data_IF_758242265444
#
_entry.id   IF_758242265444
#
_cell.length_a   1.000
_cell.length_b   1.000
_cell.length_c   1.000
_cell.angle_alpha   90.00
_cell.angle_beta   90.00
_cell.angle_gamma   90.00
#
_symmetry.space_group_name_H-M   'P 1'
#
loop_
_entity.id
_entity.type
_entity.pdbx_description
1 polymer ?
#
# COMPACT_ATOMS: atom_id res chain seq x y z
N UNK A 1 -66.37 25.39 -22.57
CA UNK A 1 -66.29 23.96 -21.82
C UNK A 1 -65.00 22.89 -22.26
N UNK A 2 -64.42 24.12 -22.99
CA UNK A 2 -62.56 23.28 -23.42
C UNK A 2 -61.61 23.98 -22.29
N UNK A 3 -62.41 24.78 -21.65
CA UNK A 3 -60.74 25.23 -20.36
C UNK A 3 -60.49 24.77 -19.07
N UNK A 4 -61.39 23.94 -19.18
CA UNK A 4 -61.25 22.75 -18.03
C UNK A 4 -60.22 21.64 -18.07
N UNK A 5 -60.92 21.41 -19.22
CA UNK A 5 -59.90 19.99 -19.75
C UNK A 5 -58.57 20.43 -20.22
N UNK A 6 -57.97 21.48 -20.14
CA UNK A 6 -57.23 22.05 -20.52
C UNK A 6 -56.12 22.73 -19.52
N UNK A 7 -56.89 22.78 -18.61
CA UNK A 7 -55.97 23.04 -16.73
C UNK A 7 -56.07 21.77 -16.22
N UNK A 8 -56.21 20.65 -16.58
CA UNK A 8 -56.18 19.41 -15.46
C UNK A 8 -55.66 18.63 -16.79
N UNK A 9 -55.12 18.57 -17.94
CA UNK A 9 -54.12 18.10 -18.60
C UNK A 9 -52.43 18.59 -18.18
N UNK A 10 -52.56 20.18 -18.01
CA UNK A 10 -51.62 20.82 -17.97
C UNK A 10 -51.08 20.24 -16.45
N UNK A 11 -51.71 20.10 -15.41
CA UNK A 11 -51.74 20.10 -13.97
C UNK A 11 -51.40 18.30 -14.04
N UNK A 12 -51.80 17.16 -14.85
CA UNK A 12 -51.42 16.01 -15.00
C UNK A 12 -49.88 16.32 -15.51
N UNK A 13 -49.73 17.13 -16.43
CA UNK A 13 -47.98 17.16 -17.35
C UNK A 13 -47.14 17.89 -16.02
N UNK A 14 -47.34 18.72 -15.40
CA UNK A 14 -46.39 19.55 -14.22
C UNK A 14 -46.22 17.96 -13.20
N UNK A 15 -47.21 17.11 -12.82
CA UNK A 15 -47.31 16.05 -11.70
C UNK A 15 -46.24 15.52 -12.19
N UNK A 16 -46.18 14.35 -13.91
CA UNK A 16 -45.90 13.81 -14.20
C UNK A 16 -44.24 14.05 -14.83
N UNK A 17 -43.94 15.75 -15.02
CA UNK A 17 -42.82 16.17 -15.41
C UNK A 17 -41.74 16.51 -13.46
N UNK A 18 -43.03 16.58 -12.41
CA UNK A 18 -41.95 16.66 -11.31
C UNK A 18 -41.33 15.21 -10.67
N UNK A 19 -42.57 14.56 -10.91
CA UNK A 19 -42.27 13.05 -10.30
C UNK A 19 -41.19 12.13 -11.19
N UNK A 20 -41.02 12.71 -12.67
CA UNK A 20 -39.70 12.22 -13.50
C UNK A 20 -38.75 12.59 -12.98
N UNK A 21 -38.35 13.49 -13.21
CA UNK A 21 -37.05 14.60 -11.82
C UNK A 21 -36.89 13.84 -10.96
N UNK A 22 -37.80 13.63 -9.69
CA UNK A 22 -37.75 12.93 -8.63
C UNK A 22 -37.00 11.66 -8.91
N UNK A 23 -37.33 11.02 -9.73
CA UNK A 23 -37.05 9.19 -9.85
C UNK A 23 -35.73 9.78 -11.00
N UNK A 24 -35.61 10.77 -11.35
CA UNK A 24 -34.04 10.67 -12.05
C UNK A 24 -32.88 11.10 -11.37
N UNK A 25 -33.48 12.14 -9.93
CA UNK A 25 -32.61 12.44 -8.78
C UNK A 25 -32.30 11.47 -7.87
N UNK A 26 -33.12 10.55 -7.87
CA UNK A 26 -33.03 9.56 -6.72
C UNK A 26 -32.07 8.00 -7.61
N UNK A 27 -32.29 8.23 -8.66
CA UNK A 27 -31.32 7.67 -9.93
C UNK A 27 -30.05 7.54 -9.58
N UNK A 28 -30.10 9.03 -10.45
CA UNK A 28 -28.33 9.93 -9.92
C UNK A 28 -27.61 9.59 -8.51
N UNK A 29 -28.34 9.72 -7.45
CA UNK A 29 -27.81 9.71 -5.99
C UNK A 29 -27.54 8.07 -5.93
N UNK A 30 -28.32 7.30 -6.36
CA UNK A 30 -27.91 5.67 -5.97
C UNK A 30 -26.92 5.80 -6.77
N UNK A 31 -26.93 5.65 -7.83
CA UNK A 31 -25.65 5.16 -8.87
C UNK A 31 -24.12 6.16 -8.44
N UNK A 32 -24.46 7.30 -7.44
CA UNK A 32 -22.98 7.71 -7.10
C UNK A 32 -22.68 7.02 -5.88
N UNK A 33 -23.38 6.54 -4.73
CA UNK A 33 -23.50 5.74 -3.55
C UNK A 33 -22.65 4.49 -4.38
N UNK A 34 -23.40 3.60 -5.17
CA UNK A 34 -22.51 2.55 -5.93
C UNK A 34 -21.78 3.06 -6.33
N UNK A 35 -20.91 3.95 -7.11
CA UNK A 35 -19.74 4.24 -7.47
C UNK A 35 -19.10 4.55 -6.41
N UNK A 36 -19.28 4.99 -5.38
CA UNK A 36 -18.41 5.42 -4.11
C UNK A 36 -18.04 4.79 -3.59
N UNK A 37 -19.08 3.37 -3.42
CA UNK A 37 -18.73 2.40 -2.59
C UNK A 37 -18.05 1.19 -3.56
N UNK A 38 -17.67 1.71 -4.79
CA UNK A 38 -16.61 0.56 -5.41
C UNK A 38 -15.29 0.94 -5.07
N UNK A 39 -15.51 2.32 -5.42
CA UNK A 39 -13.88 3.35 -5.35
C UNK A 39 -13.36 2.71 -3.95
N UNK A 40 -14.32 3.36 -2.88
CA UNK A 40 -13.60 2.67 -1.81
C UNK A 40 -13.06 1.20 -1.69
N UNK A 41 -13.83 0.35 -1.98
CA UNK A 41 -13.82 -1.31 -1.89
C UNK A 41 -12.29 -1.19 -3.06
N UNK A 42 -11.84 -0.75 -4.16
CA UNK A 42 -10.72 -0.91 -4.93
C UNK A 42 -9.55 -0.26 -3.97
N UNK A 43 -9.79 1.03 -3.20
CA UNK A 43 -8.18 0.89 -2.92
C UNK A 43 -8.48 0.04 -1.83
N UNK A 44 -9.46 -0.18 -0.89
CA UNK A 44 -9.41 -0.91 0.30
C UNK A 44 -8.57 -2.11 -0.36
N UNK A 45 -8.56 -3.11 -1.33
CA UNK A 45 -8.06 -3.77 -2.04
C UNK A 45 -6.29 -3.89 -2.32
N UNK A 46 -6.74 -2.68 -3.04
CA UNK A 46 -5.17 -2.08 -3.74
C UNK A 46 -4.02 -1.89 -2.58
N UNK A 47 -4.56 -1.32 -1.18
CA UNK A 47 -3.84 -1.02 -0.04
C UNK A 47 -3.43 -1.98 0.59
N UNK A 48 -4.15 -3.59 0.40
CA UNK A 48 -4.25 -4.63 1.11
C UNK A 48 -2.85 -5.49 0.35
N UNK A 49 -3.37 -5.63 -1.10
CA UNK A 49 -2.33 -6.18 -1.97
C UNK A 49 -1.05 -5.55 -1.81
N UNK A 50 -0.75 -3.86 -1.40
CA UNK A 50 0.70 -3.46 -0.86
C UNK A 50 1.29 -3.91 -0.20
N UNK A 51 0.49 -3.67 0.97
CA UNK A 51 0.98 -4.42 2.77
C UNK A 51 1.63 -5.31 2.23
N UNK A 52 0.94 -6.16 1.93
CA UNK A 52 1.31 -7.89 1.74
C UNK A 52 2.79 -8.28 1.43
N UNK A 53 2.91 -7.52 -0.06
CA UNK A 53 3.57 -7.40 -1.21
C UNK A 53 4.74 -6.94 -0.50
N UNK A 54 4.75 -5.91 0.26
CA UNK A 54 6.00 -5.17 0.99
C UNK A 54 6.35 -6.50 2.02
N UNK A 55 5.34 -6.88 2.73
CA UNK A 55 5.83 -8.14 3.43
C UNK A 55 6.66 -9.18 2.88
N UNK A 56 6.18 -10.00 2.03
CA UNK A 56 7.00 -10.56 1.43
C UNK A 56 8.06 -9.75 0.87
N UNK A 57 8.44 -8.76 0.27
CA UNK A 57 9.82 -8.56 -0.37
C UNK A 57 11.05 -8.52 1.22
N UNK A 58 10.32 -7.75 2.31
CA UNK A 58 10.57 -7.71 3.34
C UNK A 58 11.04 -9.31 4.42
N UNK A 59 10.79 -10.23 3.91
CA UNK A 59 10.80 -11.03 4.76
C UNK A 59 11.88 -11.92 3.60
N UNK A 60 11.84 -11.62 2.56
CA UNK A 60 12.89 -12.35 1.22
C UNK A 60 14.25 -11.33 1.70
N UNK A 61 14.45 -10.20 1.25
CA UNK A 61 15.71 -9.54 1.89
C UNK A 61 16.25 -10.40 3.59
N UNK A 62 15.50 -10.36 4.70
CA UNK A 62 15.84 -10.64 5.74
C UNK A 62 16.38 -12.11 5.27
N UNK A 63 15.62 -13.12 5.04
CA UNK A 63 16.08 -14.17 4.52
C UNK A 63 17.59 -14.40 3.51
N UNK A 64 17.09 -13.65 2.62
CA UNK A 64 18.67 -13.57 1.90
C UNK A 64 19.83 -12.89 2.56
N UNK A 65 19.54 -12.31 3.92
CA UNK A 65 20.84 -12.02 4.50
C UNK A 65 21.60 -12.58 5.71
N UNK A 66 20.32 -13.31 5.88
CA UNK A 66 20.88 -14.62 7.01
C UNK A 66 21.15 -15.42 6.49
N UNK A 67 21.35 -15.86 4.99
CA UNK A 67 21.66 -17.17 4.29
C UNK A 67 23.13 -16.17 4.07
N UNK A 68 23.42 -15.10 3.23
CA UNK A 68 24.39 -14.75 3.24
C UNK A 68 25.91 -14.67 4.35
N UNK A 69 25.08 -14.20 5.54
CA UNK A 69 26.01 -13.72 7.10
C UNK A 69 25.98 -15.46 7.58
N UNK A 70 25.66 -16.67 7.19
CA UNK A 70 25.72 -17.69 7.48
C UNK A 70 26.80 -18.11 6.72
N UNK A 71 27.33 -18.36 5.06
CA UNK A 71 27.86 -17.81 4.15
C UNK A 71 29.17 -17.44 4.77
N UNK A 72 29.36 -16.62 5.05
CA UNK A 72 30.92 -15.74 5.32
C UNK A 72 31.22 -16.54 6.88
N UNK A 73 30.39 -16.57 7.76
CA UNK A 73 30.42 -17.20 8.80
C UNK A 73 31.50 -18.22 8.68
N UNK A 74 31.09 -19.65 7.65
CA UNK A 74 31.36 -20.78 7.67
C UNK A 74 32.78 -20.84 6.69
N UNK A 75 32.82 -19.65 5.84
CA UNK A 75 34.02 -19.32 4.41
C UNK A 75 35.10 -19.11 6.12
N UNK A 76 34.98 -18.34 6.69
CA UNK A 76 35.93 -17.88 7.59
C UNK A 76 36.10 -19.29 8.75
N UNK A 77 35.34 -19.35 9.35
CA UNK A 77 35.59 -21.18 9.91
C UNK A 77 36.55 -21.77 9.18
N UNK A 78 36.34 -22.22 7.84
CA UNK A 78 37.10 -22.89 7.09
C UNK A 78 38.63 -22.32 6.68
N UNK A 79 38.68 -20.96 6.30
CA UNK A 79 40.09 -20.45 6.13
C UNK A 79 40.74 -20.22 7.90
N UNK A 80 39.95 -20.33 8.67
CA UNK A 80 41.05 -20.39 10.19
C UNK A 80 41.50 -21.37 10.41
N UNK A 81 40.43 -22.78 10.22
CA UNK A 81 41.02 -24.28 10.29
C UNK A 81 42.07 -24.41 9.28
N UNK A 82 42.27 -24.18 7.67
CA UNK A 82 43.23 -23.79 6.44
C UNK A 82 44.43 -23.46 7.59
N UNK A 83 44.11 -22.47 8.15
CA UNK A 83 45.13 -22.02 8.53
C UNK A 83 45.86 -22.27 10.22
N UNK A 84 45.63 -22.70 10.85
CA UNK A 84 45.82 -23.55 11.90
C UNK A 84 46.70 -24.84 11.55
N UNK A 85 45.94 -25.84 10.27
CA UNK A 85 46.20 -26.35 9.71
C UNK A 85 47.82 -26.75 9.24
N UNK A 86 47.97 -25.39 8.68
CA UNK A 86 49.14 -25.02 8.09
C UNK A 86 50.34 -25.02 8.95
N UNK A 87 49.88 -24.28 9.85
CA UNK A 87 50.42 -23.89 10.77
C UNK A 87 51.13 -24.64 11.87
N UNK A 88 50.33 -25.70 12.24
CA UNK A 88 50.77 -27.35 12.70
C UNK A 88 51.73 -27.81 12.33
N UNK A 89 51.60 -27.78 10.68
CA UNK A 89 52.18 -28.42 9.60
C UNK A 89 53.69 -27.99 9.32
N UNK A 90 53.87 -26.92 9.97
CA UNK A 90 55.13 -26.11 9.92
C UNK A 90 55.80 -25.77 11.17
N UNK A 91 54.63 -25.75 12.05
CA UNK A 91 55.97 -26.39 13.71
C UNK A 91 56.01 -27.55 14.06
N UNK A 92 55.62 -28.13 12.96
CA UNK A 92 55.97 -30.31 13.59
C UNK A 92 57.57 -30.28 12.41
N UNK A 93 57.65 -29.58 11.24
CA UNK A 93 58.42 -29.54 10.60
C UNK A 93 60.04 -28.56 11.42
N UNK A 94 59.64 -27.59 12.50
CA UNK A 94 60.26 -26.37 12.94
C UNK A 94 60.92 -26.84 13.93
N UNK A 95 59.66 -27.94 14.92
CA UNK A 95 60.59 -28.80 16.16
C UNK A 95 61.16 -29.48 15.95
N UNK A 96 61.73 -30.41 14.75
CA UNK A 96 62.84 -31.35 14.15
C UNK A 96 64.13 -30.47 14.31
N UNK A 97 63.94 -29.15 13.99
CA UNK A 97 65.31 -28.23 13.90
C UNK A 97 65.68 -27.61 15.06
N UNK A 98 64.07 -26.06 15.53
CA UNK A 98 63.93 -25.44 16.73
C UNK A 98 62.98 -25.42 17.41
N UNK A 99 63.05 -25.30 18.85
CA UNK A 99 61.73 -25.82 20.09
C UNK A 99 61.47 -24.53 20.04
N UNK A 100 62.06 -23.22 20.11
CA UNK A 100 61.48 -22.50 20.85
C UNK A 100 60.47 -21.46 19.72
N UNK A 101 61.03 -21.48 18.15
CA UNK A 101 60.79 -20.84 17.49
C UNK A 101 59.19 -21.45 16.74
N UNK A 102 59.32 -22.86 16.85
CA UNK A 102 57.86 -23.06 16.88
C UNK A 102 56.97 -23.32 17.28
N UNK A 103 56.96 -22.85 18.20
CA UNK A 103 55.67 -22.53 19.26
C UNK A 103 55.13 -21.03 19.45
N UNK A 104 56.49 -19.75 19.07
CA UNK A 104 55.89 -18.31 18.68
C UNK A 104 54.93 -18.75 17.06
N UNK A 105 55.62 -19.68 16.64
CA UNK A 105 54.48 -19.85 14.77
C UNK A 105 53.33 -20.30 15.36
N UNK A 106 53.34 -21.77 16.28
CA UNK A 106 52.05 -21.74 16.72
C UNK A 106 50.92 -20.47 17.08
N UNK A 107 51.50 -20.11 18.31
CA UNK A 107 50.54 -18.85 18.85
C UNK A 107 50.37 -17.39 17.80
N UNK A 108 51.41 -17.31 17.28
CA UNK A 108 50.89 -16.00 16.28
C UNK A 108 49.45 -16.91 15.30
N UNK A 109 49.97 -18.17 14.80
CA UNK A 109 48.59 -18.31 13.76
C UNK A 109 47.22 -18.70 14.32
N UNK A 110 47.71 -19.06 15.58
CA UNK A 110 46.12 -19.19 16.58
C UNK A 110 45.77 -17.91 16.87
N UNK A 111 46.31 -16.67 17.47
CA UNK A 111 45.93 -15.27 17.23
C UNK A 111 45.07 -14.56 15.84
N UNK A 112 45.43 -15.16 14.89
CA UNK A 112 45.60 -14.25 13.43
C UNK A 112 44.35 -15.29 12.71
N UNK A 113 44.06 -16.60 13.43
CA UNK A 113 42.84 -17.63 13.20
C UNK A 113 41.61 -17.09 14.19
N UNK A 114 41.96 -16.43 15.16
CA UNK A 114 40.89 -15.89 15.90
C UNK A 114 40.67 -14.43 15.59
N UNK A 115 41.68 -13.57 15.38
CA UNK A 115 41.07 -12.05 14.98
C UNK A 115 40.21 -12.35 13.52
N UNK A 116 40.82 -13.20 12.71
CA UNK A 116 40.03 -13.43 11.54
C UNK A 116 38.47 -14.50 11.87
N UNK A 117 37.94 -14.86 12.65
CA UNK A 117 36.87 -15.55 13.09
C UNK A 117 36.26 -14.73 13.89
N UNK A 118 36.75 -13.74 14.96
CA UNK A 118 36.16 -12.50 15.24
C UNK A 118 35.69 -11.42 14.10
N UNK A 119 36.33 -10.87 13.20
CA UNK A 119 36.20 -9.85 12.32
C UNK A 119 34.76 -11.09 11.18
N UNK A 120 34.69 -11.70 11.27
CA UNK A 120 33.46 -12.27 10.20
C UNK A 120 32.10 -12.26 10.86
N UNK A 121 32.56 -12.55 12.16
CA UNK A 121 31.22 -12.73 13.04
C UNK A 121 30.40 -11.14 13.19
N UNK A 122 31.55 -10.50 13.69
CA UNK A 122 31.37 -9.56 13.48
C UNK A 122 30.34 -8.56 11.81
N UNK A 123 31.23 -8.57 11.04
CA UNK A 123 30.42 -8.60 9.79
C UNK A 123 29.20 -9.00 9.48
N UNK A 124 29.08 -10.29 10.09
CA UNK A 124 27.81 -11.14 9.27
C UNK A 124 26.43 -10.23 10.88
N UNK A 125 27.04 -9.76 12.09
CA UNK A 125 26.21 -9.23 12.60
C UNK A 125 25.68 -7.94 12.34
N UNK A 126 26.51 -7.15 11.68
CA UNK A 126 26.53 -5.94 11.03
C UNK A 126 25.53 -6.08 9.61
N UNK A 127 25.95 -7.30 9.02
CA UNK A 127 24.73 -7.39 7.55
C UNK A 127 23.62 -7.72 7.70
N UNK A 128 23.23 -8.82 9.22
CA UNK A 128 22.07 -9.26 9.64
C UNK A 128 21.57 -7.57 10.09
N UNK A 129 21.77 -7.15 10.68
CA UNK A 129 21.09 -5.36 11.26
C UNK A 129 20.68 -4.81 10.37
N UNK A 130 21.91 -4.33 9.38
CA UNK A 130 21.40 -3.47 8.20
C UNK A 130 20.25 -3.82 7.17
N UNK A 131 20.01 -5.45 7.32
CA UNK A 131 18.93 -5.72 6.52
C UNK A 131 17.50 -5.79 7.25
N UNK A 132 17.66 -6.07 8.85
CA UNK A 132 16.77 -6.04 9.20
C UNK A 132 16.25 -4.47 9.62
N UNK A 133 16.98 -3.71 9.69
CA UNK A 133 16.38 -2.12 9.60
C UNK A 133 16.16 -1.84 8.10
N UNK A 134 16.58 -2.25 7.02
CA UNK A 134 15.97 -1.92 5.54
C UNK A 134 14.46 -2.88 5.20
N UNK A 135 14.21 -4.15 6.16
CA UNK A 135 13.28 -4.75 6.17
C UNK A 135 12.45 -3.84 6.73
N UNK A 136 12.75 -3.08 7.80
CA UNK A 136 11.51 -2.27 8.67
C UNK A 136 11.17 -0.79 8.12
N UNK A 137 12.29 -0.47 7.33
CA UNK A 137 11.96 0.55 6.63
C UNK A 137 10.57 0.50 5.77
N UNK A 138 11.16 -0.65 4.60
CA UNK A 138 10.32 -0.76 3.64
C UNK A 138 9.00 -0.95 4.05
N UNK A 139 8.99 -2.27 5.42
CA UNK A 139 7.08 -2.31 5.45
C UNK A 139 6.85 -1.11 6.22
N UNK A 140 7.31 -0.08 7.05
CA UNK A 140 6.84 1.07 7.33
C UNK A 140 6.09 1.91 6.41
N UNK A 141 7.33 2.17 5.04
CA UNK A 141 7.09 3.08 4.15
C UNK A 141 5.34 2.95 2.81
N UNK A 142 5.56 1.36 2.79
CA UNK A 142 4.18 0.40 2.59
C UNK A 142 2.99 1.03 3.27
N UNK A 143 3.33 0.47 4.75
CA UNK A 143 2.03 1.03 5.40
C UNK A 143 1.41 2.70 5.19
N UNK A 144 2.92 3.58 5.37
CA UNK A 144 2.39 4.44 5.28
C UNK A 144 1.86 4.79 3.49
N UNK A 145 2.11 4.69 2.81
CA UNK A 145 1.01 4.32 1.27
C UNK A 145 0.17 4.24 0.89
N UNK A 146 0.41 3.03 1.96
CA UNK A 146 -1.35 1.92 1.84
C UNK A 146 -2.07 3.14 2.57
N UNK A 147 -2.06 3.82 3.89
CA UNK A 147 -2.74 4.77 4.50
C UNK A 147 -3.45 5.94 3.81
N UNK A 148 -2.04 6.50 2.45
CA UNK A 148 -2.18 7.68 2.15
C UNK A 148 -3.17 7.21 1.14
N UNK A 149 -3.42 6.57 0.18
CA UNK A 149 -4.18 5.72 -0.99
C UNK A 149 -5.71 5.56 -0.35
N UNK A 150 -5.89 4.75 0.97
CA UNK A 150 -7.24 5.03 1.51
C UNK A 150 -7.60 5.89 1.66
N UNK A 151 -6.87 7.05 2.13
CA UNK A 151 -7.31 8.43 2.77
C UNK A 151 -8.07 9.16 1.43
N UNK A 152 -7.42 9.02 0.25
CA UNK A 152 -7.50 9.91 -0.98
C UNK A 152 -8.54 8.93 -1.59
N UNK A 153 -8.45 7.96 -1.39
CA UNK A 153 -9.64 7.05 -2.35
C UNK A 153 -11.06 7.78 -1.24
N UNK A 154 -11.41 7.99 -0.31
CA UNK A 154 -12.16 8.21 0.70
C UNK A 154 -12.39 9.90 0.57
N UNK A 155 -11.78 10.77 0.32
CA UNK A 155 -11.93 11.74 -0.09
C UNK A 155 -12.78 12.25 -1.43
N UNK A 156 -11.96 11.02 -2.21
CA UNK A 156 -12.96 11.18 -3.81
C UNK A 156 -14.12 10.89 -3.95
N UNK A 157 -14.61 9.42 -2.67
CA UNK A 157 -16.22 9.30 -2.67
C UNK A 157 -16.88 10.02 -2.24
N UNK A 158 -16.37 10.62 -0.86
CA UNK A 158 -17.15 11.88 -0.21
C UNK A 158 -17.09 12.97 -0.92
N UNK A 159 -16.59 13.53 -2.18
CA UNK A 159 -16.54 14.35 -3.50
C UNK A 159 -17.46 14.12 -3.92
N UNK A 160 -17.20 12.68 -4.56
CA UNK A 160 -18.65 11.97 -5.26
C UNK A 160 -19.55 12.56 -4.97
N UNK A 161 -19.96 11.44 -3.80
CA UNK A 161 -21.03 11.71 -3.22
C UNK A 161 -22.04 13.21 -3.17
N UNK A 162 -21.09 14.08 -2.39
CA UNK A 162 -21.68 15.69 -2.37
C UNK A 162 -21.91 16.09 -3.79
N UNK A 163 -21.22 16.07 -4.74
CA UNK A 163 -21.39 16.66 -5.88
C UNK A 163 -22.76 15.82 -6.82
N UNK A 164 -23.10 14.44 -6.59
CA UNK A 164 -24.35 13.86 -7.13
C UNK A 164 -25.53 14.46 -6.43
N UNK A 165 -25.77 14.76 -4.80
CA UNK A 165 -26.34 15.03 -4.15
C UNK A 165 -26.81 16.78 -4.65
N UNK A 166 -25.58 17.42 -5.21
CA UNK A 166 -25.78 18.78 -5.58
C UNK A 166 -26.47 18.58 -7.51
N UNK A 167 -25.94 18.05 -8.02
CA UNK A 167 -26.85 17.63 -9.33
C UNK A 167 -28.34 17.39 -9.27
N UNK A 168 -28.36 16.64 -8.48
CA UNK A 168 -29.59 16.01 -7.51
C UNK A 168 -30.57 17.05 -7.46
N UNK A 169 -29.84 18.06 -6.40
CA UNK A 169 -30.74 19.02 -5.88
C UNK A 169 -30.96 19.82 -7.04
N UNK A 170 -30.19 20.31 -7.84
CA UNK A 170 -30.42 21.04 -8.86
C UNK A 170 -31.36 20.94 -10.02
N UNK A 171 -31.21 19.26 -10.58
CA UNK A 171 -32.41 18.45 -11.11
C UNK A 171 -33.56 18.87 -11.19
N UNK A 172 -33.92 18.52 -9.01
CA UNK A 172 -34.93 18.76 -8.46
C UNK A 172 -35.46 19.84 -8.87
N UNK A 173 -34.88 21.13 -8.46
CA UNK A 173 -35.17 23.36 -8.51
C UNK A 173 -35.66 23.42 -10.12
N UNK A 174 -34.56 22.63 -10.75
CA UNK A 174 -35.02 22.84 -12.54
C UNK A 174 -36.25 22.50 -12.86
N UNK A 175 -36.57 21.22 -12.43
CA UNK A 175 -37.99 20.64 -12.82
C UNK A 175 -38.96 21.08 -12.11
N UNK A 176 -39.10 21.67 -10.91
CA UNK A 176 -40.26 22.27 -9.69
C UNK A 176 -40.27 23.45 -10.73
N UNK A 177 -39.53 24.85 -11.06
CA UNK A 177 -39.57 25.88 -11.88
C UNK A 177 -40.23 25.49 -13.47
N UNK A 178 -39.94 24.78 -13.40
CA UNK A 178 -40.39 23.90 -15.22
C UNK A 178 -41.81 23.80 -15.21
N UNK A 179 -42.25 22.84 -14.19
CA UNK A 179 -43.69 22.50 -13.44
C UNK A 179 -44.97 23.56 -13.01
N UNK A 180 -43.80 24.81 -12.14
CA UNK A 180 -44.55 26.16 -11.96
C UNK A 180 -44.81 26.84 -13.28
N UNK A 181 -43.98 26.79 -14.08
CA UNK A 181 -43.77 27.82 -15.37
C UNK A 181 -44.66 27.13 -16.45
N UNK A 182 -45.11 25.75 -16.40
CA UNK A 182 -45.93 25.25 -17.29
C UNK A 182 -47.95 25.72 -16.96
N UNK A 183 -47.49 25.17 -15.11
CA UNK A 183 -48.81 25.50 -14.50
C UNK A 183 -49.46 26.70 -14.67
N UNK A 184 -48.61 27.94 -14.61
CA UNK A 184 -49.04 29.51 -14.58
C UNK A 184 -49.31 29.82 -16.67
N UNK A 185 -48.25 28.99 -17.42
CA UNK A 185 -48.72 29.28 -18.51
C UNK A 185 -50.37 28.77 -18.56
N UNK A 186 -50.73 27.50 -18.53
CA UNK A 186 -51.51 26.89 -18.38
C UNK A 186 -53.30 28.22 -17.67
N UNK A 187 -52.81 28.61 -16.69
CA UNK A 187 -53.50 29.21 -16.07
C UNK A 187 -54.18 30.64 -16.95
N UNK A 188 -52.81 30.90 -17.28
CA UNK A 188 -53.23 32.25 -18.00
C UNK A 188 -54.04 32.01 -19.60
N UNK A 189 -53.52 30.70 -20.32
CA UNK A 189 -54.42 30.25 -21.54
C UNK A 189 -55.99 29.94 -21.17
N UNK A 190 -56.02 29.58 -19.94
CA UNK A 190 -57.42 29.15 -19.52
C UNK A 190 -58.81 30.45 -19.22
N UNK A 191 -57.67 31.35 -19.18
CA UNK A 191 -58.87 32.60 -18.41
C UNK A 191 -58.85 33.55 -19.47
N UNK A 192 -57.91 33.57 -21.18
CA UNK A 192 -58.61 34.05 -22.05
C UNK A 192 -59.69 32.99 -23.18
#
# INVERSE_FOLDING_TARGET
>A
MIPWCLTQQCYNDSTVLTQKCYNDSMVLTQQCYNDSTVLTQQCYNDSTVLTQQCYNDSTVLTQQCYNDSTVLTQQCYNDSTVLTQQCYNDSTVLTQQCYNDSTVLTQQCYNDSTVLTQQCYNDSTVLTQQCYNDSTVLTQQCYNDSTVLTQQCYNDSTVLTQQCYNDSMVLTQKCYNDSMVLTQKCYNDSCV
#
